data_IF_793697405195
#
_entry.id   IF_793697405195
#
_cell.length_a   1.000
_cell.length_b   1.000
_cell.length_c   1.000
_cell.angle_alpha   90.00
_cell.angle_beta   90.00
_cell.angle_gamma   90.00
#
_symmetry.space_group_name_H-M   'P 1'
#
loop_
_entity.id
_entity.type
_entity.pdbx_description
1 polymer ?
#
# COMPACT_ATOMS: atom_id res chain seq x y z
N UNK A 1 9.83 5.70 -10.97
CA UNK A 1 8.68 6.16 -10.27
C UNK A 1 7.91 5.30 -10.06
N UNK A 2 7.27 4.96 -8.32
CA UNK A 2 6.22 3.84 -8.87
C UNK A 2 5.20 4.11 -9.29
N UNK A 3 4.76 3.27 -10.25
CA UNK A 3 3.46 3.21 -10.96
C UNK A 3 2.19 2.76 -10.27
N UNK A 4 0.76 3.74 -10.97
CA UNK A 4 -0.26 3.48 -10.39
C UNK A 4 -0.88 1.79 -10.37
N UNK A 5 -0.14 1.40 -11.09
CA UNK A 5 -0.31 -0.10 -11.24
C UNK A 5 0.45 -0.81 -10.09
N UNK A 6 1.34 -0.45 -9.47
CA UNK A 6 2.30 -1.00 -8.31
C UNK A 6 1.42 -0.18 -7.07
N UNK A 7 0.77 0.59 -7.27
CA UNK A 7 -0.04 1.57 -5.80
C UNK A 7 -1.05 0.15 -5.55
N UNK A 8 -2.11 -0.18 -6.69
CA UNK A 8 -3.31 -1.10 -7.00
C UNK A 8 -2.98 -2.34 -6.90
N UNK A 9 -1.89 -2.99 -6.89
CA UNK A 9 -1.10 -4.09 -7.08
C UNK A 9 -0.98 -4.34 -5.21
N UNK A 10 -0.38 -3.63 -4.46
CA UNK A 10 0.23 -4.12 -3.56
C UNK A 10 -1.53 -3.81 -2.12
N UNK A 11 -2.09 -2.48 -2.64
CA UNK A 11 -3.39 -2.37 -1.73
C UNK A 11 -4.53 -3.93 -2.14
N UNK A 12 -4.41 -4.43 -3.25
CA UNK A 12 -5.01 -5.87 -3.46
C UNK A 12 -4.48 -6.99 -2.57
N UNK A 13 -3.12 -6.79 -2.78
CA UNK A 13 -2.35 -7.77 -2.25
C UNK A 13 -2.68 -7.71 -0.11
N UNK A 14 -2.62 -6.85 0.30
CA UNK A 14 -2.70 -6.40 1.34
C UNK A 14 -4.13 -6.48 1.96
N UNK A 15 -5.33 -6.76 1.33
CA UNK A 15 -6.34 -7.26 1.51
C UNK A 15 -6.30 -9.26 1.53
N UNK A 16 -6.05 -9.16 0.34
CA UNK A 16 -5.95 -10.56 0.15
C UNK A 16 -5.29 -11.41 1.47
N UNK A 17 -4.13 -10.68 1.62
CA UNK A 17 -3.35 -11.22 2.48
C UNK A 17 -4.24 -11.42 4.19
N UNK A 18 -5.02 -10.40 4.64
CA UNK A 18 -5.69 -9.93 5.38
C UNK A 18 -7.09 -10.95 5.55
N UNK A 19 -7.62 -11.11 4.45
CA UNK A 19 -8.37 -12.01 4.25
C UNK A 19 -8.26 -13.37 4.47
N UNK A 20 -6.88 -13.93 4.05
CA UNK A 20 -5.79 -15.46 4.28
C UNK A 20 -6.13 -15.50 6.12
N UNK A 21 -4.97 -14.39 6.57
CA UNK A 21 -4.96 -14.57 8.08
C UNK A 21 -5.97 -14.77 9.02
N UNK A 22 -7.39 -13.94 8.64
CA UNK A 22 -8.53 -14.50 9.03
C UNK A 22 -9.05 -15.86 9.34
N UNK A 23 -8.26 -16.56 8.33
CA UNK A 23 -9.39 -17.93 8.08
C UNK A 23 -8.13 -18.91 8.62
N UNK A 24 -6.86 -18.65 9.06
CA UNK A 24 -5.76 -19.39 9.51
C UNK A 24 -6.06 -20.01 10.67
N UNK A 25 -6.13 -21.00 11.19
CA UNK A 25 -6.14 -21.69 12.43
C UNK A 25 -5.06 -21.70 13.46
N UNK A 26 -3.65 -21.84 12.42
CA UNK A 26 -2.33 -21.54 12.88
C UNK A 26 -1.96 -20.25 12.85
N UNK A 27 -1.91 -19.81 14.83
CA UNK A 27 -1.29 -18.24 14.64
C UNK A 27 -0.01 -17.77 14.01
N UNK A 28 1.11 -18.90 13.65
CA UNK A 28 2.61 -18.40 13.75
C UNK A 28 1.84 -18.05 11.67
N UNK A 29 1.01 -19.04 11.15
CA UNK A 29 0.72 -18.68 9.93
C UNK A 29 -0.18 -17.78 9.34
N UNK A 30 -1.36 -16.86 10.66
CA UNK A 30 -1.72 -16.00 10.66
C UNK A 30 -1.08 -14.81 10.98
N UNK A 31 -0.30 -14.66 11.91
CA UNK A 31 1.05 -13.93 11.76
C UNK A 31 1.65 -13.50 10.75
N UNK A 32 2.04 -14.82 10.12
CA UNK A 32 3.08 -14.24 8.50
C UNK A 32 2.18 -13.80 7.63
N UNK A 33 0.97 -13.86 7.55
CA UNK A 33 0.08 -13.18 6.80
C UNK A 33 -0.49 -11.52 7.32
N UNK A 34 -0.55 -11.51 8.61
CA UNK A 34 -0.60 -10.18 8.84
C UNK A 34 1.13 -9.40 8.67
N UNK A 35 2.09 -9.74 9.09
CA UNK A 35 3.08 -8.95 8.70
C UNK A 35 3.33 -8.89 6.78
N UNK A 36 3.15 -9.64 5.88
CA UNK A 36 2.81 -9.46 4.36
C UNK A 36 2.02 -7.81 4.66
N UNK A 37 0.80 -8.13 4.70
CA UNK A 37 -0.14 -7.23 4.70
C UNK A 37 -0.10 -5.75 5.20
N UNK A 38 0.87 -5.74 6.27
CA UNK A 38 1.69 -3.95 6.51
C UNK A 38 2.59 -4.08 5.91
N UNK A 39 3.70 -4.66 5.56
CA UNK A 39 4.38 -4.51 4.58
C UNK A 39 3.82 -4.45 3.28
N UNK A 40 2.83 -4.64 2.51
CA UNK A 40 2.00 -4.04 1.41
C UNK A 40 1.64 -2.52 1.90
N UNK A 41 1.43 -2.46 2.49
CA UNK A 41 0.41 -1.12 3.39
C UNK A 41 1.57 -0.22 3.24
N UNK A 42 2.80 -0.43 3.92
CA UNK A 42 3.51 0.43 3.83
C UNK A 42 4.48 1.14 2.87
N UNK A 43 4.43 0.29 1.73
CA UNK A 43 4.74 0.17 0.32
C UNK A 43 4.07 1.06 -0.45
N UNK A 44 2.67 1.13 -0.28
CA UNK A 44 1.41 2.00 -0.18
C UNK A 44 1.42 3.19 -0.45
N UNK A 45 1.79 3.69 1.19
CA UNK A 45 2.05 4.49 1.95
C UNK A 45 3.05 5.38 1.92
N UNK A 46 4.57 4.68 1.59
CA UNK A 46 5.96 5.05 0.66
C UNK A 46 5.83 6.07 -0.54
N UNK A 47 4.82 4.79 -1.29
CA UNK A 47 4.58 5.86 -2.86
C UNK A 47 3.69 6.74 -2.64
N UNK A 48 2.37 7.07 -1.69
CA UNK A 48 2.00 8.22 -1.33
C UNK A 48 2.77 9.83 -0.97
N UNK A 49 3.79 9.18 -0.04
CA UNK A 49 4.57 10.00 0.37
C UNK A 49 5.75 10.54 -1.07
N UNK A 50 5.89 9.71 -1.54
CA UNK A 50 6.69 10.07 -3.10
C UNK A 50 6.39 10.50 -4.27
N UNK A 51 4.85 10.81 -4.11
CA UNK A 51 4.27 11.42 -5.22
C UNK A 51 4.57 13.08 -4.80
N UNK A 52 5.47 13.97 -5.69
CA UNK A 52 5.77 15.62 -5.18
C UNK A 52 4.42 16.27 -5.48
N UNK A 53 4.20 16.80 -4.45
CA UNK A 53 2.81 17.83 -4.53
C UNK A 53 2.73 18.80 -5.74
N UNK A 54 2.82 18.37 -7.15
CA UNK A 54 3.19 18.99 -8.23
C UNK A 54 1.97 19.10 -8.97
N UNK A 55 1.44 20.25 -8.65
CA UNK A 55 0.25 20.76 -9.09
C UNK A 55 -0.21 22.15 -8.49
N UNK A 56 0.22 22.82 -7.64
CA UNK A 56 -0.47 23.82 -7.02
C UNK A 56 0.31 25.13 -7.24
N UNK A 57 1.13 25.76 -7.88
CA UNK A 57 1.89 26.49 -8.69
C UNK A 57 1.38 26.73 -9.94
N UNK A 58 0.25 26.77 -10.48
CA UNK A 58 -0.01 27.79 -11.44
C UNK A 58 -1.33 29.02 -11.09
N UNK A 59 -0.72 29.84 -10.84
CA UNK A 59 -1.35 31.34 -10.78
C UNK A 59 -0.59 32.56 -10.56
N UNK A 60 -0.70 33.94 -11.52
CA UNK A 60 0.41 34.95 -10.59
C UNK A 60 1.42 35.04 -11.61
N UNK A 61 1.94 36.20 -12.03
CA UNK A 61 1.65 36.84 -12.27
C UNK A 61 2.07 37.92 -14.12
N UNK A 62 1.42 38.19 -15.38
CA UNK A 62 1.61 39.40 -15.21
C UNK A 62 2.24 39.66 -16.24
#
# INVERSE_FOLDING_TARGET
>A
MPSPDDRSYFQRRARAELAIASTCEDNAAALAHFRLADEYERRVRAMAARMPVAAATSSRGS
#
